data_IF_022829647828
#
_entry.id   IF_022829647828
#
_cell.length_a   1.000
_cell.length_b   1.000
_cell.length_c   1.000
_cell.angle_alpha   90.00
_cell.angle_beta   90.00
_cell.angle_gamma   90.00
#
_symmetry.space_group_name_H-M   'P 1'
#
loop_
_entity.id
_entity.type
_entity.pdbx_description
1 polymer ?
#
# COMPACT_ATOMS: atom_id res chain seq x y z
N UNK A 1 96.59 47.45 -3.74
CA UNK A 1 97.36 47.23 -2.25
C UNK A 1 96.70 45.75 -1.82
N UNK A 2 96.90 44.80 -1.93
CA UNK A 2 97.22 43.56 -1.72
C UNK A 2 97.47 43.48 0.25
N UNK A 3 96.64 41.96 0.22
CA UNK A 3 97.13 40.78 1.04
C UNK A 3 95.69 40.97 1.74
N UNK A 4 95.45 39.73 2.48
CA UNK A 4 95.99 38.41 2.07
C UNK A 4 94.40 37.76 3.52
N UNK A 5 94.23 36.31 3.08
CA UNK A 5 94.24 35.37 3.33
C UNK A 5 94.22 35.20 5.11
N UNK A 6 93.17 34.22 5.83
CA UNK A 6 93.17 33.35 6.45
C UNK A 6 91.90 32.56 6.95
N UNK A 7 91.42 31.53 6.74
CA UNK A 7 91.36 30.71 7.90
C UNK A 7 91.25 30.69 9.28
N UNK A 8 89.83 30.23 9.62
CA UNK A 8 89.14 29.44 9.64
C UNK A 8 88.91 28.96 10.73
N UNK A 9 87.48 28.44 11.52
CA UNK A 9 87.17 28.03 12.50
C UNK A 9 85.63 27.75 12.42
N UNK A 10 85.30 26.26 12.10
CA UNK A 10 83.69 26.26 12.44
C UNK A 10 83.59 25.86 13.68
N UNK A 11 82.52 26.18 14.88
CA UNK A 11 81.91 25.45 15.33
C UNK A 11 80.26 26.00 15.46
N UNK A 12 79.60 24.76 15.20
CA UNK A 12 78.11 25.66 15.88
C UNK A 12 77.71 25.55 17.18
N UNK A 13 76.88 26.40 18.04
CA UNK A 13 75.49 26.18 17.98
C UNK A 13 74.79 27.12 18.94
N UNK A 14 73.99 27.85 18.19
CA UNK A 14 72.57 28.44 18.53
C UNK A 14 71.93 29.58 18.46
N UNK A 15 70.50 28.68 17.96
CA UNK A 15 69.40 29.45 18.01
C UNK A 15 68.95 30.83 18.41
N UNK A 16 68.37 31.89 17.50
CA UNK A 16 66.88 32.75 17.64
C UNK A 16 66.79 33.29 16.43
N UNK A 17 65.71 32.71 15.48
CA UNK A 17 64.32 33.01 15.74
C UNK A 17 63.57 33.97 15.23
N UNK A 18 63.60 33.66 13.82
CA UNK A 18 62.81 35.02 12.84
C UNK A 18 61.40 34.90 13.17
N UNK A 19 60.34 35.90 14.02
CA UNK A 19 59.21 35.73 13.89
C UNK A 19 58.22 35.86 12.38
N UNK A 20 57.82 34.84 12.32
CA UNK A 20 56.76 34.40 10.84
C UNK A 20 55.62 34.87 11.80
N UNK A 21 54.72 35.57 11.39
CA UNK A 21 53.52 36.08 11.98
C UNK A 21 52.55 35.13 11.63
N UNK A 22 52.40 33.56 11.59
CA UNK A 22 51.41 33.07 11.52
C UNK A 22 50.00 33.69 11.88
N UNK A 23 49.23 34.57 10.49
CA UNK A 23 48.11 34.15 11.37
C UNK A 23 47.38 33.13 11.61
N UNK A 24 46.73 32.43 12.86
CA UNK A 24 45.86 31.43 12.63
C UNK A 24 44.92 31.84 11.64
N UNK A 25 44.54 31.07 10.85
CA UNK A 25 43.45 31.00 9.93
C UNK A 25 42.62 30.33 10.89
N UNK A 26 41.82 31.23 11.48
CA UNK A 26 40.48 30.28 11.94
C UNK A 26 39.98 29.83 11.04
N UNK A 27 40.25 28.34 11.06
CA UNK A 27 39.19 27.39 10.72
C UNK A 27 38.34 27.51 11.35
N UNK A 28 36.94 28.59 11.23
CA UNK A 28 35.31 28.54 11.65
C UNK A 28 35.09 26.96 10.96
N UNK A 29 34.69 26.09 11.64
CA UNK A 29 33.65 25.00 11.70
C UNK A 29 33.13 25.71 10.61
N UNK A 30 32.81 25.20 9.32
CA UNK A 30 31.98 25.44 8.24
C UNK A 30 31.30 24.19 9.12
N UNK A 31 30.09 24.41 9.91
CA UNK A 31 29.32 23.87 10.36
C UNK A 31 28.15 23.63 8.66
N UNK A 32 28.03 22.15 8.28
CA UNK A 32 27.47 21.54 7.39
C UNK A 32 26.24 21.80 7.32
N UNK A 33 25.19 22.02 6.62
CA UNK A 33 23.83 21.81 6.53
C UNK A 33 23.20 20.06 6.37
N UNK A 34 23.16 19.48 7.61
CA UNK A 34 22.84 17.94 7.18
C UNK A 34 21.74 17.81 6.87
N UNK A 35 21.50 16.33 6.96
CA UNK A 35 20.30 16.08 6.78
C UNK A 35 20.15 15.49 8.45
N UNK A 36 20.94 15.66 8.65
CA UNK A 36 20.81 15.01 11.07
C UNK A 36 20.30 16.14 11.56
N UNK A 37 19.38 17.15 11.25
CA UNK A 37 18.76 18.22 11.53
C UNK A 37 17.08 18.27 11.35
N UNK A 38 16.75 18.14 12.12
CA UNK A 38 15.11 17.71 11.78
C UNK A 38 14.36 18.84 12.11
N UNK A 39 14.42 19.88 12.36
CA UNK A 39 13.28 21.06 12.49
C UNK A 39 13.87 21.94 11.28
N UNK A 40 12.97 22.73 10.30
CA UNK A 40 13.07 23.36 9.21
C UNK A 40 12.14 24.58 9.22
N UNK A 41 12.27 25.76 8.56
CA UNK A 41 11.27 26.86 8.52
C UNK A 41 11.52 27.89 9.87
N UNK A 42 10.62 28.68 9.60
CA UNK A 42 10.78 30.34 10.54
C UNK A 42 9.68 30.51 11.46
N UNK A 43 10.45 31.18 12.19
CA UNK A 43 9.41 31.34 13.46
C UNK A 43 9.67 33.10 13.40
N UNK A 44 7.96 33.94 14.04
CA UNK A 44 8.34 35.21 14.26
C UNK A 44 8.12 35.74 15.47
N UNK A 45 8.40 37.22 15.55
CA UNK A 45 8.76 38.01 16.62
C UNK A 45 8.61 39.31 16.61
N UNK A 46 6.82 39.54 17.04
CA UNK A 46 6.85 41.54 16.69
C UNK A 46 8.22 42.07 17.16
N UNK A 47 8.91 41.91 18.36
CA UNK A 47 9.89 42.84 18.53
C UNK A 47 11.59 42.54 17.98
N UNK A 48 11.59 40.98 17.46
CA UNK A 48 12.79 40.70 16.90
C UNK A 48 12.61 40.20 15.37
N UNK A 49 11.83 40.22 15.11
CA UNK A 49 11.50 39.41 13.45
C UNK A 49 11.64 37.79 12.87
N UNK A 50 12.17 37.85 12.51
CA UNK A 50 12.46 36.47 11.83
C UNK A 50 13.21 35.45 12.49
N UNK A 51 13.02 33.85 12.88
CA UNK A 51 13.79 33.40 13.55
C UNK A 51 14.32 32.28 12.59
N UNK A 52 15.27 31.63 12.37
CA UNK A 52 15.35 30.55 11.20
C UNK A 52 15.84 29.35 12.23
N UNK A 53 14.99 28.49 11.93
CA UNK A 53 15.19 27.22 12.50
C UNK A 53 16.62 26.76 11.65
N UNK A 54 16.91 26.24 10.27
CA UNK A 54 17.89 25.96 10.20
C UNK A 54 18.54 26.90 8.51
N UNK A 55 19.74 26.23 8.30
CA UNK A 55 20.36 26.92 7.50
C UNK A 55 19.92 26.40 5.71
N UNK A 56 19.10 25.32 5.84
CA UNK A 56 18.89 25.10 4.45
C UNK A 56 18.34 26.16 3.35
N UNK A 57 17.51 26.54 3.84
CA UNK A 57 16.92 27.54 3.22
C UNK A 57 17.01 29.29 2.84
N UNK A 58 18.30 29.52 3.36
CA UNK A 58 18.92 30.97 3.38
C UNK A 58 20.49 30.55 2.40
N UNK A 59 20.96 29.80 1.68
CA UNK A 59 21.67 30.14 0.46
C UNK A 59 23.46 30.28 0.93
N UNK A 60 23.35 30.64 2.29
CA UNK A 60 24.81 30.82 2.57
C UNK A 60 25.91 29.41 3.44
N UNK A 61 27.04 29.93 3.62
CA UNK A 61 27.77 28.75 4.37
C UNK A 61 27.96 28.75 5.77
N UNK A 62 26.96 28.49 6.14
CA UNK A 62 26.65 28.38 7.46
C UNK A 62 25.99 27.64 8.17
N UNK A 63 25.86 26.36 8.65
CA UNK A 63 25.64 25.36 9.26
C UNK A 63 24.80 25.55 10.21
N UNK A 64 23.74 25.70 10.70
CA UNK A 64 22.89 25.54 11.65
C UNK A 64 21.43 24.93 11.53
N UNK A 65 21.11 24.02 12.65
CA UNK A 65 19.22 23.48 12.46
C UNK A 65 19.68 23.27 14.34
N UNK A 66 18.05 23.41 14.08
CA UNK A 66 17.80 22.02 15.93
C UNK A 66 17.29 21.34 15.30
N UNK A 67 17.39 20.41 16.30
CA UNK A 67 17.04 19.09 16.81
C UNK A 67 16.70 18.54 17.25
N UNK A 68 15.53 17.67 17.35
CA UNK A 68 15.06 16.64 18.16
C UNK A 68 15.45 14.87 18.42
N UNK A 69 15.78 14.87 19.21
CA UNK A 69 16.33 13.45 19.92
C UNK A 69 15.23 12.42 19.70
N UNK A 70 15.03 11.22 19.43
CA UNK A 70 14.39 10.27 20.00
C UNK A 70 13.41 10.12 21.01
N UNK A 71 13.87 10.92 22.10
CA UNK A 71 14.18 10.85 23.54
C UNK A 71 13.30 12.18 23.52
N UNK A 72 12.93 12.83 22.53
CA UNK A 72 12.50 14.53 23.01
C UNK A 72 13.07 15.66 23.03
N UNK A 73 14.58 15.45 23.32
CA UNK A 73 15.22 16.77 23.77
C UNK A 73 15.31 17.23 22.57
N UNK A 74 15.66 18.61 22.50
CA UNK A 74 15.85 19.52 21.89
C UNK A 74 17.46 19.89 22.01
N UNK A 75 17.73 20.62 21.04
CA UNK A 75 19.03 20.71 20.86
C UNK A 75 19.71 21.23 19.49
N UNK A 76 20.90 22.37 19.60
CA UNK A 76 21.12 22.86 18.42
C UNK A 76 21.22 24.62 18.43
N UNK A 77 21.16 25.11 17.27
CA UNK A 77 20.90 26.76 17.35
C UNK A 77 20.06 26.95 16.13
N UNK A 78 19.08 27.97 16.46
CA UNK A 78 18.01 28.99 15.91
C UNK A 78 18.82 30.05 15.46
N UNK A 79 18.64 30.82 13.74
CA UNK A 79 19.50 32.38 13.86
C UNK A 79 17.97 33.27 14.30
N UNK A 80 18.23 34.73 15.07
CA UNK A 80 17.85 35.72 14.26
C UNK A 80 18.91 36.88 13.56
N UNK A 81 18.10 37.79 12.83
CA UNK A 81 19.13 38.75 12.45
C UNK A 81 19.41 40.00 13.59
N UNK A 82 18.15 39.74 14.33
CA UNK A 82 18.15 41.15 15.57
C UNK A 82 18.68 40.68 16.49
N UNK A 83 19.07 39.46 17.09
CA UNK A 83 19.32 38.72 18.53
C UNK A 83 20.61 37.69 18.31
N UNK A 84 20.74 37.33 17.11
CA UNK A 84 21.64 36.24 16.65
C UNK A 84 21.30 35.06 17.19
N UNK A 85 22.26 34.29 17.73
CA UNK A 85 21.99 32.52 18.14
C UNK A 85 21.17 32.36 19.03
N UNK A 86 20.12 31.61 18.93
CA UNK A 86 19.87 30.80 20.16
C UNK A 86 19.41 29.77 20.23
N UNK A 87 20.39 29.29 21.29
CA UNK A 87 20.88 27.94 22.17
C UNK A 87 19.72 27.01 22.39
N UNK A 88 19.44 26.12 21.49
CA UNK A 88 18.79 25.04 22.09
C UNK A 88 19.25 23.91 22.86
N UNK A 89 20.21 24.04 22.89
CA UNK A 89 21.17 23.21 24.40
C UNK A 89 20.60 23.21 25.44
N UNK A 90 20.56 22.29 26.31
CA UNK A 90 20.18 22.61 27.56
C UNK A 90 21.18 23.55 28.47
N UNK A 91 21.11 24.18 29.04
CA UNK A 91 21.89 24.85 29.83
C UNK A 91 20.38 25.60 31.40
N UNK A 92 22.11 25.33 32.07
CA UNK A 92 21.85 25.86 33.74
C UNK A 92 21.58 27.32 34.07
N UNK A 93 20.42 27.69 35.23
CA UNK A 93 20.04 28.78 35.41
C UNK A 93 19.02 29.49 34.98
N UNK A 94 18.26 28.41 34.47
CA UNK A 94 17.06 28.63 34.02
C UNK A 94 15.84 29.80 34.67
N UNK A 95 14.75 29.97 34.74
CA UNK A 95 13.88 31.13 35.42
C UNK A 95 12.85 29.90 36.40
N UNK A 96 12.84 28.77 35.66
CA UNK A 96 11.71 27.65 36.67
C UNK A 96 12.67 26.45 35.57
N UNK A 97 12.85 25.16 36.51
CA UNK A 97 12.77 24.25 35.99
C UNK A 97 11.49 23.52 36.16
N UNK A 98 11.93 22.64 35.10
CA UNK A 98 13.10 21.64 34.06
C UNK A 98 13.80 22.91 32.90
N UNK A 99 15.31 23.30 33.02
CA UNK A 99 15.56 23.98 32.00
C UNK A 99 15.79 23.32 30.47
N UNK A 100 16.18 22.29 30.43
CA UNK A 100 16.25 21.72 28.95
C UNK A 100 14.80 21.54 28.09
N UNK A 101 15.23 21.81 27.11
CA UNK A 101 13.72 22.50 25.95
C UNK A 101 13.51 20.84 25.60
N UNK A 102 11.94 20.28 25.53
CA UNK A 102 11.64 19.21 24.73
C UNK A 102 10.00 19.12 24.69
N UNK A 103 10.65 18.14 23.69
CA UNK A 103 9.04 17.64 23.13
C UNK A 103 9.12 16.47 23.66
N UNK A 104 7.86 16.27 24.25
CA UNK A 104 6.87 15.24 24.94
C UNK A 104 6.10 14.86 23.77
N UNK A 105 6.73 13.62 23.35
CA UNK A 105 5.93 13.23 22.04
C UNK A 105 4.91 12.53 21.39
N UNK A 106 4.31 11.98 22.77
CA UNK A 106 3.61 11.84 22.79
C UNK A 106 1.81 12.43 22.59
N UNK A 107 2.20 13.95 23.58
CA UNK A 107 1.71 14.70 23.89
C UNK A 107 1.25 15.75 22.81
N UNK A 108 2.52 16.01 22.54
CA UNK A 108 2.40 17.06 21.03
C UNK A 108 3.44 18.11 21.76
N UNK A 109 3.37 18.20 23.43
CA UNK A 109 3.56 19.45 23.79
C UNK A 109 5.12 19.66 24.14
N UNK A 110 5.55 21.19 23.72
CA UNK A 110 6.73 21.42 24.17
C UNK A 110 7.01 22.42 25.51
N UNK A 111 8.27 22.20 25.97
CA UNK A 111 8.33 22.46 27.57
C UNK A 111 10.01 22.91 27.86
N UNK A 112 10.31 23.21 28.81
CA UNK A 112 11.53 23.92 29.11
C UNK A 112 11.97 24.98 28.32
N UNK A 113 13.23 25.62 28.27
CA UNK A 113 13.68 27.09 27.89
C UNK A 113 14.72 26.53 27.21
N UNK A 114 15.13 28.02 26.04
CA UNK A 114 16.07 28.02 24.73
C UNK A 114 16.80 29.50 25.53
N UNK A 115 17.77 29.39 24.92
CA UNK A 115 19.06 30.81 25.80
C UNK A 115 19.25 31.51 24.05
N UNK A 116 18.93 32.88 24.29
CA UNK A 116 19.51 34.16 23.46
C UNK A 116 20.74 34.66 24.11
N UNK A 117 22.07 34.15 23.05
CA UNK A 117 23.21 34.37 23.28
C UNK A 117 24.01 36.09 23.14
N UNK A 118 23.13 36.70 22.79
CA UNK A 118 23.16 37.89 22.39
C UNK A 118 22.58 38.92 24.03
N UNK A 119 22.33 38.21 25.10
CA UNK A 119 21.87 38.66 25.87
C UNK A 119 23.09 39.02 27.11
N UNK A 120 24.37 38.07 26.72
CA UNK A 120 25.47 38.43 27.69
C UNK A 120 26.18 39.44 27.15
N UNK A 121 26.24 40.78 27.89
CA UNK A 121 26.37 41.66 27.34
C UNK A 121 25.61 42.88 27.20
N UNK A 122 23.83 42.90 26.94
CA UNK A 122 23.07 43.54 26.34
C UNK A 122 21.93 43.93 27.73
N UNK A 123 22.11 43.49 29.19
CA UNK A 123 21.52 43.98 30.36
C UNK A 123 20.21 43.10 30.03
N UNK A 124 20.09 41.88 29.42
CA UNK A 124 18.29 41.15 30.14
C UNK A 124 19.17 39.70 30.32
N UNK A 125 18.41 38.43 30.68
CA UNK A 125 18.51 37.72 30.47
C UNK A 125 18.72 36.07 29.87
N UNK A 126 17.93 36.55 28.54
CA UNK A 126 18.43 36.08 27.50
C UNK A 126 17.31 34.66 27.37
N UNK A 127 16.42 34.43 28.20
CA UNK A 127 15.60 33.13 28.62
C UNK A 127 14.33 33.06 28.03
N UNK A 128 14.26 32.38 26.97
CA UNK A 128 12.67 32.31 26.55
C UNK A 128 12.34 31.01 26.48
N UNK A 129 10.92 30.90 27.26
CA UNK A 129 10.00 29.97 27.59
C UNK A 129 9.33 29.08 26.24
N UNK A 130 9.24 28.11 26.22
CA UNK A 130 8.65 27.40 25.53
C UNK A 130 7.20 26.89 25.92
N UNK A 131 6.63 26.63 26.89
CA UNK A 131 5.80 26.80 27.75
C UNK A 131 5.60 27.21 29.18
N UNK A 132 4.08 27.97 29.07
CA UNK A 132 3.81 28.77 30.12
C UNK A 132 2.41 27.62 30.88
N UNK A 133 1.60 28.15 31.73
CA UNK A 133 -0.04 28.12 32.16
C UNK A 133 -0.69 28.17 31.18
N UNK A 134 -0.74 29.21 30.55
CA UNK A 134 -1.47 29.59 29.34
C UNK A 134 -1.46 29.40 27.99
N UNK A 135 -0.12 29.13 27.62
CA UNK A 135 0.64 29.33 26.31
C UNK A 135 1.83 28.23 25.98
N UNK A 136 2.11 27.64 24.98
CA UNK A 136 3.42 26.83 25.01
C UNK A 136 2.84 26.49 23.47
N UNK A 137 4.59 25.93 22.97
CA UNK A 137 4.65 25.49 21.47
C UNK A 137 4.19 23.90 21.61
N UNK A 138 3.44 23.64 20.37
CA UNK A 138 2.80 22.28 20.32
C UNK A 138 3.21 21.75 19.29
N UNK A 139 3.26 20.70 18.94
CA UNK A 139 3.39 19.60 17.65
C UNK A 139 2.24 18.67 17.35
N UNK A 140 2.03 19.24 16.22
CA UNK A 140 0.61 17.69 15.59
C UNK A 140 1.44 17.56 14.48
N UNK A 141 1.23 16.12 13.85
CA UNK A 141 2.01 15.66 12.98
C UNK A 141 3.01 16.06 13.29
N UNK A 142 4.08 16.60 12.15
CA UNK A 142 5.31 17.37 11.97
C UNK A 142 5.04 19.13 12.16
N UNK A 143 3.94 19.28 12.32
CA UNK A 143 3.66 20.88 12.37
C UNK A 143 3.87 21.55 13.82
N UNK A 144 4.75 22.25 14.15
CA UNK A 144 4.99 23.30 15.11
C UNK A 144 4.49 24.66 15.05
N UNK A 145 3.41 24.75 16.07
CA UNK A 145 2.67 25.67 16.13
C UNK A 145 2.23 26.06 17.82
N UNK A 146 1.69 27.08 18.14
CA UNK A 146 1.99 27.82 19.05
C UNK A 146 2.97 29.17 19.90
N UNK A 147 2.97 29.46 20.90
CA UNK A 147 4.03 30.57 21.31
C UNK A 147 4.62 30.42 22.26
N UNK A 148 6.23 31.15 22.10
CA UNK A 148 6.78 30.70 23.33
C UNK A 148 7.23 32.40 23.48
N UNK A 149 7.60 32.75 24.83
CA UNK A 149 8.17 34.09 25.62
C UNK A 149 9.23 34.47 25.76
N UNK A 150 9.77 35.41 25.40
CA UNK A 150 11.13 35.77 25.68
C UNK A 150 11.13 37.01 26.52
N UNK A 151 10.24 37.46 27.25
CA UNK A 151 10.19 38.53 27.93
C UNK A 151 10.05 39.86 27.23
N UNK A 152 10.09 41.06 27.88
CA UNK A 152 10.10 42.47 27.32
C UNK A 152 10.83 42.59 25.41
N UNK A 153 12.22 42.53 25.93
CA UNK A 153 13.14 41.75 24.49
C UNK A 153 12.62 40.94 23.62
N UNK A 154 12.55 39.92 23.72
CA UNK A 154 12.37 39.15 22.41
C UNK A 154 10.95 38.87 22.27
N UNK A 155 10.22 39.23 23.62
CA UNK A 155 8.30 39.34 22.60
C UNK A 155 8.00 37.73 22.71
N UNK A 156 6.92 37.62 21.77
CA UNK A 156 6.17 36.28 21.92
C UNK A 156 7.03 36.43 20.31
N UNK A 157 7.09 34.78 20.59
CA UNK A 157 7.26 33.90 19.22
C UNK A 157 6.18 33.19 18.93
N UNK A 158 5.80 33.26 17.49
CA UNK A 158 4.99 32.42 16.71
C UNK A 158 5.30 31.39 15.82
N UNK A 159 5.14 30.06 16.55
CA UNK A 159 5.75 29.16 15.39
C UNK A 159 5.18 28.96 14.06
N UNK A 160 3.65 29.00 14.09
CA UNK A 160 3.29 29.00 12.71
C UNK A 160 2.27 30.07 12.24
N UNK A 161 2.22 30.68 11.11
CA UNK A 161 1.34 31.71 10.32
C UNK A 161 0.39 30.86 9.29
N UNK A 162 -0.11 32.24 8.86
CA UNK A 162 -0.91 31.54 7.62
C UNK A 162 0.53 30.96 6.22
N UNK A 163 1.51 31.95 6.34
CA UNK A 163 2.44 31.43 5.61
C UNK A 163 3.77 31.43 5.45
N UNK A 164 4.05 31.16 7.16
CA UNK A 164 5.44 30.59 7.15
C UNK A 164 5.19 29.53 8.48
N UNK A 165 5.81 29.20 9.34
CA UNK A 165 5.89 28.09 10.24
C UNK A 165 7.33 26.97 9.77
N UNK A 166 7.16 26.42 11.62
CA UNK A 166 8.56 25.62 11.57
C UNK A 166 7.51 24.13 11.32
N UNK A 167 8.55 23.24 10.65
CA UNK A 167 8.08 21.94 10.65
C UNK A 167 9.37 21.19 10.66
N UNK A 168 9.00 19.95 11.21
CA UNK A 168 9.97 18.93 11.59
C UNK A 168 9.77 17.79 10.52
N UNK A 169 10.79 17.06 11.02
CA UNK A 169 11.31 15.56 10.36
C UNK A 169 11.22 14.65 11.22
N UNK A 170 11.29 13.24 11.30
CA UNK A 170 11.35 11.95 11.92
C UNK A 170 10.91 12.15 13.61
N UNK A 171 12.34 12.54 14.30
CA UNK A 171 12.00 12.60 15.97
C UNK A 171 11.55 13.86 15.84
N UNK A 172 11.61 15.12 15.18
CA UNK A 172 11.09 16.35 15.48
C UNK A 172 9.60 16.41 15.46
N UNK A 173 8.52 14.81 14.65
CA UNK A 173 7.19 14.90 14.64
C UNK A 173 7.04 14.20 16.23
N UNK A 174 5.70 15.20 16.11
CA UNK A 174 4.95 13.93 17.06
C UNK A 174 4.84 12.58 17.06
N UNK A 175 4.68 11.41 18.14
CA UNK A 175 4.10 10.52 17.51
C UNK A 175 2.57 10.12 17.47
N UNK A 176 2.21 9.58 16.19
CA UNK A 176 0.85 9.63 15.62
C UNK A 176 0.39 7.84 15.52
N UNK A 177 -0.46 7.79 16.06
CA UNK A 177 -1.27 6.51 15.18
C UNK A 177 -1.51 6.79 13.37
N UNK A 178 -1.22 5.63 12.23
CA UNK A 178 -1.46 5.48 11.08
C UNK A 178 -1.93 4.78 10.74
N UNK A 179 -3.11 4.24 10.71
CA UNK A 179 -4.19 2.84 10.28
C UNK A 179 -4.34 3.23 9.03
N UNK A 180 -4.27 1.76 8.53
CA UNK A 180 -4.35 1.69 7.33
C UNK A 180 -4.74 -0.05 7.00
N UNK A 181 -5.65 0.34 5.70
CA UNK A 181 -6.16 -1.46 5.52
C UNK A 181 -4.51 -2.66 4.49
N UNK A 182 -4.13 -2.77 5.47
CA UNK A 182 -2.89 -4.01 4.92
C UNK A 182 -3.25 -4.75 4.04
N UNK A 183 -4.25 -5.43 3.52
CA UNK A 183 -4.67 -6.86 3.46
C UNK A 183 -6.21 -6.72 3.14
N UNK A 184 -6.64 -6.81 2.07
CA UNK A 184 -7.97 -7.09 1.72
C UNK A 184 -8.84 -5.38 0.87
N UNK A 185 -10.07 -5.49 1.07
CA UNK A 185 -10.92 -6.77 1.57
C UNK A 185 -10.71 -7.64 0.56
N UNK A 186 -10.99 -9.12 1.45
CA UNK A 186 -11.27 -10.46 0.38
C UNK A 186 -12.57 -10.71 1.08
N UNK A 187 -13.01 -12.42 -0.13
CA UNK A 187 -14.05 -12.78 0.54
C UNK A 187 -13.88 -13.53 1.25
N UNK A 188 -14.53 -13.40 2.78
CA UNK A 188 -14.37 -14.30 3.77
C UNK A 188 -14.84 -15.32 4.05
N UNK A 189 -16.49 -15.33 3.86
CA UNK A 189 -17.36 -16.50 4.00
C UNK A 189 -18.34 -16.28 2.53
N UNK A 190 -19.05 -17.22 1.75
CA UNK A 190 -19.67 -17.83 0.92
C UNK A 190 -19.07 -18.16 -0.37
N UNK A 191 -19.55 -17.89 -1.40
CA UNK A 191 -19.60 -18.19 -3.02
C UNK A 191 -19.89 -16.85 -3.87
N UNK A 192 -18.84 -16.46 -4.31
CA UNK A 192 -19.39 -15.54 -5.89
C UNK A 192 -20.80 -16.09 -6.94
N UNK A 193 -21.68 -16.32 -5.98
CA UNK A 193 -22.75 -16.39 -6.94
C UNK A 193 -23.93 -16.05 -6.93
N UNK A 194 -24.57 -15.50 -8.58
CA UNK A 194 -25.72 -14.52 -7.71
C UNK A 194 -27.05 -15.15 -6.85
N UNK A 195 -27.56 -14.41 -6.23
CA UNK A 195 -28.53 -14.55 -5.20
C UNK A 195 -27.64 -15.36 -4.18
N UNK A 196 -26.82 -15.39 -3.72
CA UNK A 196 -25.95 -16.19 -2.52
C UNK A 196 -25.93 -14.79 -1.50
N UNK A 197 -25.41 -15.16 0.03
CA UNK A 197 -25.41 -14.07 0.80
C UNK A 197 -23.73 -14.70 0.86
N UNK A 198 -22.83 -13.34 1.55
CA UNK A 198 -21.20 -13.43 0.92
C UNK A 198 -20.95 -12.26 2.31
N UNK A 199 -19.92 -12.54 2.69
CA UNK A 199 -19.01 -11.51 3.69
C UNK A 199 -17.84 -11.41 3.08
N UNK A 200 -16.91 -10.56 3.88
CA UNK A 200 -15.50 -9.92 3.44
C UNK A 200 -14.89 -9.63 4.68
N UNK A 201 -13.71 -9.78 4.22
CA UNK A 201 -12.37 -9.72 5.36
C UNK A 201 -11.14 -8.43 5.22
N UNK A 202 -10.72 -8.08 6.41
CA UNK A 202 -9.79 -7.31 5.72
C UNK A 202 -8.92 -7.31 6.96
N UNK A 203 -7.29 -6.70 7.04
CA UNK A 203 -6.79 -6.43 7.82
C UNK A 203 -6.20 -4.77 8.33
N UNK A 204 -6.31 -4.30 9.37
CA UNK A 204 -6.22 -3.13 9.64
C UNK A 204 -4.96 -2.91 10.46
N UNK A 205 -4.07 -2.47 9.69
CA UNK A 205 -2.72 -2.26 10.78
C UNK A 205 -2.67 -0.78 11.24
N UNK A 206 -2.21 -0.88 12.28
CA UNK A 206 -1.43 0.53 12.91
C UNK A 206 0.04 0.94 12.30
N UNK A 207 0.58 1.59 11.34
CA UNK A 207 1.74 1.74 11.20
C UNK A 207 2.52 2.93 11.65
N UNK A 208 2.15 3.49 12.28
CA UNK A 208 2.11 4.74 13.08
C UNK A 208 3.20 4.58 13.74
N UNK A 209 3.71 5.68 14.90
CA UNK A 209 4.75 5.01 15.89
C UNK A 209 3.86 5.49 17.43
N UNK A 210 2.61 5.60 17.26
CA UNK A 210 2.14 5.89 18.55
C UNK A 210 0.68 4.91 18.83
N UNK A 211 -0.11 4.23 19.38
CA UNK A 211 -1.05 3.78 19.96
C UNK A 211 -2.22 4.31 19.16
N UNK A 212 -3.20 3.49 18.48
CA UNK A 212 -4.69 4.08 18.14
C UNK A 212 -5.44 4.11 19.74
N UNK A 213 -5.64 5.27 20.64
CA UNK A 213 -6.33 4.88 21.31
C UNK A 213 -7.91 5.01 21.35
N UNK A 214 -8.49 3.92 22.13
CA UNK A 214 -9.48 4.30 21.94
C UNK A 214 -10.41 3.24 21.19
N UNK A 215 -11.86 3.37 20.94
CA UNK A 215 -12.66 2.50 19.57
C UNK A 215 -12.62 3.26 18.63
N UNK A 216 -12.57 2.18 17.76
CA UNK A 216 -12.57 2.62 16.22
C UNK A 216 -13.45 1.91 15.25
N UNK A 217 -14.21 2.33 14.23
CA UNK A 217 -15.12 1.50 13.60
C UNK A 217 -14.58 1.47 12.04
N UNK A 218 -14.59 0.17 11.32
CA UNK A 218 -14.18 0.07 10.24
C UNK A 218 -15.18 -0.20 9.04
N UNK A 219 -15.35 0.55 8.33
CA UNK A 219 -16.18 0.32 7.06
C UNK A 219 -16.24 -0.51 6.06
N UNK A 220 -16.81 -1.39 5.81
CA UNK A 220 -17.18 -1.85 4.13
C UNK A 220 -17.99 -1.29 3.64
N UNK A 221 -18.00 -1.17 2.56
CA UNK A 221 -18.79 -0.25 1.33
C UNK A 221 -18.74 -1.14 0.11
N UNK A 222 -19.49 -1.24 -1.20
CA UNK A 222 -19.50 -1.55 -2.30
C UNK A 222 -20.66 -1.02 -3.11
N UNK A 223 -19.78 -1.12 -4.51
CA UNK A 223 -19.86 -0.25 -5.38
C UNK A 223 -20.81 -1.65 -6.18
N UNK A 224 -21.81 -1.62 -6.46
CA UNK A 224 -22.49 -2.67 -7.41
C UNK A 224 -22.31 -3.12 -8.47
N UNK A 225 -22.40 -1.91 -9.52
CA UNK A 225 -22.44 -1.67 -10.81
C UNK A 225 -20.87 -1.17 -11.13
N UNK A 226 -19.65 -1.56 -10.53
CA UNK A 226 -18.47 -0.63 -10.66
C UNK A 226 -18.79 0.44 -11.53
N UNK A 227 -19.63 1.61 -10.97
CA UNK A 227 -19.46 2.91 -11.65
C UNK A 227 -18.92 3.91 -11.05
N UNK A 228 -18.21 3.79 -10.42
CA UNK A 228 -17.48 4.59 -9.25
C UNK A 228 -18.03 5.41 -7.99
N UNK A 229 -19.50 5.16 -7.73
CA UNK A 229 -20.31 5.43 -6.88
C UNK A 229 -20.18 4.39 -5.81
N UNK A 230 -20.56 4.84 -4.77
CA UNK A 230 -21.20 3.51 -3.57
C UNK A 230 -22.56 3.41 -3.75
N UNK A 231 -22.85 2.48 -4.02
CA UNK A 231 -24.74 1.83 -3.52
C UNK A 231 -24.45 1.43 -1.94
N UNK A 232 -23.75 0.43 -1.49
CA UNK A 232 -24.34 -0.34 -0.24
C UNK A 232 -23.45 -0.21 0.54
N UNK A 233 -23.47 0.03 2.07
CA UNK A 233 -22.66 0.30 3.25
C UNK A 233 -22.94 -1.29 4.04
N UNK A 234 -21.95 -1.95 4.00
CA UNK A 234 -22.01 -3.36 4.85
C UNK A 234 -22.29 -3.14 6.50
N UNK A 235 -23.02 -3.68 6.89
CA UNK A 235 -23.32 -3.63 8.95
C UNK A 235 -23.90 -4.86 9.03
N UNK A 236 -23.38 -4.36 10.54
CA UNK A 236 -22.83 -3.94 11.30
C UNK A 236 -20.96 -3.51 11.27
N UNK A 237 -20.60 -2.24 11.38
CA UNK A 237 -19.02 -1.93 10.98
C UNK A 237 -18.18 -2.34 12.07
N UNK A 238 -17.43 -3.30 11.80
CA UNK A 238 -16.62 -4.23 12.90
C UNK A 238 -15.75 -3.08 13.84
N UNK A 239 -15.90 -3.19 14.99
CA UNK A 239 -14.96 -2.01 15.80
C UNK A 239 -13.56 -2.64 16.29
N UNK A 240 -12.86 -2.07 16.73
CA UNK A 240 -11.67 -2.52 17.31
C UNK A 240 -11.52 -1.11 18.56
N UNK A 241 -11.17 -1.79 19.23
CA UNK A 241 -10.91 -0.67 21.00
C UNK A 241 -9.68 -0.08 21.37
N UNK A 242 -8.78 -0.55 19.98
CA UNK A 242 -7.56 0.14 19.78
C UNK A 242 -6.30 -0.66 19.03
N UNK A 243 -5.47 0.21 18.79
CA UNK A 243 -4.95 -0.78 18.12
C UNK A 243 -3.11 0.10 17.93
N UNK A 244 -2.36 -1.12 18.98
CA UNK A 244 -0.41 -0.48 19.40
C UNK A 244 -0.01 -0.02 18.17
N UNK A 245 1.18 0.71 18.02
CA UNK A 245 1.59 1.09 17.06
C UNK A 245 2.74 -0.23 16.35
N UNK A 246 2.60 -0.21 15.14
CA UNK A 246 3.05 -1.50 14.24
C UNK A 246 2.33 -2.71 14.52
N UNK A 247 1.02 -2.79 15.02
CA UNK A 247 0.36 -3.80 15.55
C UNK A 247 -0.86 -3.81 14.12
N UNK A 248 -1.40 -5.38 14.12
CA UNK A 248 -2.86 -5.38 12.96
C UNK A 248 -3.92 -6.35 13.60
N UNK A 249 -5.13 -5.86 13.22
CA UNK A 249 -6.20 -6.73 13.67
C UNK A 249 -7.03 -7.27 12.22
N UNK A 250 -7.22 -8.20 12.21
CA UNK A 250 -8.53 -8.61 11.32
C UNK A 250 -9.73 -8.17 11.76
N UNK A 251 -10.69 -7.61 10.50
CA UNK A 251 -12.03 -7.06 10.49
C UNK A 251 -12.49 -7.65 9.87
N UNK A 252 -14.00 -8.16 10.07
CA UNK A 252 -15.14 -8.48 9.27
C UNK A 252 -16.16 -8.01 8.99
N UNK A 253 -16.80 -7.96 7.37
CA UNK A 253 -17.55 -6.84 7.55
C UNK A 253 -18.95 -7.81 7.95
N UNK A 254 -20.53 -7.19 8.09
CA UNK A 254 -21.18 -7.18 8.15
C UNK A 254 -21.56 -7.83 7.08
N UNK A 255 -23.34 -9.05 6.78
CA UNK A 255 -23.26 -10.06 5.58
C UNK A 255 -23.75 -9.00 4.75
N UNK A 256 -23.48 -9.66 3.12
CA UNK A 256 -24.23 -9.24 1.90
C UNK A 256 -24.85 -10.28 1.13
N UNK A 257 -26.20 -9.99 1.18
CA UNK A 257 -27.50 -11.11 1.10
C UNK A 257 -27.97 -10.97 -0.52
N UNK A 258 -28.43 -11.37 -1.45
CA UNK A 258 -28.95 -11.99 -2.49
C UNK A 258 -27.96 -10.81 -3.73
N UNK A 259 -26.52 -11.42 -3.27
CA UNK A 259 -25.66 -10.54 -4.44
C UNK A 259 -25.78 -10.29 -5.93
N UNK A 260 -26.16 -9.43 -6.51
CA UNK A 260 -26.61 -9.57 -8.01
C UNK A 260 -25.32 -9.87 -8.82
N UNK A 261 -26.10 -10.64 -10.31
CA UNK A 261 -24.14 -10.50 -11.04
C UNK A 261 -23.79 -9.73 -11.56
N UNK A 262 -21.96 -9.50 -11.91
CA UNK A 262 -21.57 -8.41 -12.10
C UNK A 262 -20.37 -8.92 -12.15
N UNK A 263 -19.02 -7.18 -12.04
CA UNK A 263 -18.15 -7.14 -11.37
C UNK A 263 -18.63 -6.09 -10.48
N UNK A 264 -18.00 -6.22 -8.99
CA UNK A 264 -18.26 -5.37 -7.68
C UNK A 264 -17.29 -4.83 -7.66
N UNK A 265 -17.32 -3.77 -6.91
CA UNK A 265 -16.19 -2.91 -6.33
C UNK A 265 -16.05 -3.00 -4.43
N UNK A 266 -15.60 -4.11 -3.62
CA UNK A 266 -15.53 -3.73 -2.22
C UNK A 266 -14.40 -2.38 -1.81
N UNK A 267 -15.14 -1.65 -0.72
CA UNK A 267 -13.77 -1.14 -0.33
C UNK A 267 -13.82 -1.34 1.25
N UNK A 268 -12.60 -1.86 1.73
CA UNK A 268 -12.57 -1.59 3.41
C UNK A 268 -11.48 -0.01 3.46
N UNK A 269 -12.45 0.74 4.60
CA UNK A 269 -11.71 1.65 5.53
C UNK A 269 -11.61 1.54 6.96
N UNK A 270 -10.09 1.56 7.27
CA UNK A 270 -10.17 2.49 8.82
C UNK A 270 -10.80 3.27 9.38
N UNK A 271 -11.16 3.81 10.75
CA UNK A 271 -11.71 4.79 11.24
C UNK A 271 -12.59 5.10 10.42
N UNK A 272 -13.59 4.69 9.92
CA UNK A 272 -14.67 5.18 9.56
C UNK A 272 -16.03 4.76 9.43
N UNK A 273 -17.26 5.24 9.49
CA UNK A 273 -17.74 6.64 8.97
C UNK A 273 -17.64 8.25 9.36
N UNK A 274 -17.25 7.76 10.68
CA UNK A 274 -16.83 8.93 11.20
C UNK A 274 -15.37 8.63 11.66
N UNK A 275 -14.66 8.93 11.43
CA UNK A 275 -12.64 9.09 11.68
C UNK A 275 -12.48 9.41 13.16
N UNK A 276 -12.70 9.30 14.34
CA UNK A 276 -12.25 9.64 15.73
C UNK A 276 -10.58 9.24 16.27
N UNK A 277 -9.69 8.59 15.47
CA UNK A 277 -8.43 8.59 16.02
C UNK A 277 -7.73 9.66 14.92
N UNK A 278 -7.06 10.73 15.03
CA UNK A 278 -6.00 11.54 14.78
C UNK A 278 -5.11 11.08 14.25
N UNK A 279 -4.73 10.88 12.57
CA UNK A 279 -3.68 10.11 12.39
C UNK A 279 -2.48 11.00 11.68
N UNK A 280 -0.91 10.40 11.43
CA UNK A 280 0.03 10.72 10.38
C UNK A 280 -0.55 10.82 9.16
N UNK A 281 -1.55 10.45 8.91
CA UNK A 281 -2.45 10.75 7.56
C UNK A 281 -3.56 9.59 7.14
N UNK A 282 -4.41 11.11 7.22
CA UNK A 282 -5.79 10.49 6.66
C UNK A 282 -6.05 9.84 5.72
N UNK A 283 -5.54 9.70 4.61
CA UNK A 283 -5.80 9.10 3.03
C UNK A 283 -5.47 8.18 2.93
N UNK A 284 -4.89 7.52 3.77
CA UNK A 284 -4.25 5.87 3.02
C UNK A 284 -4.94 4.71 4.05
N UNK A 285 -6.22 5.24 4.44
CA UNK A 285 -6.86 4.01 5.57
C UNK A 285 -7.53 3.20 4.21
N UNK A 286 -7.95 3.51 3.19
CA UNK A 286 -8.80 2.89 2.36
C UNK A 286 -7.89 1.66 1.85
N UNK A 287 -8.65 0.72 1.42
CA UNK A 287 -8.44 -0.49 0.26
C UNK A 287 -9.61 -0.82 -0.27
N UNK A 288 -9.31 -1.14 -1.72
CA UNK A 288 -10.25 -1.49 -1.82
C UNK A 288 -9.91 -2.92 -3.10
N UNK A 289 -11.10 -3.77 -3.72
CA UNK A 289 -10.92 -4.52 -4.16
C UNK A 289 -12.16 -5.26 -5.39
N UNK A 290 -11.56 -5.83 -6.34
CA UNK A 290 -12.58 -6.08 -7.57
C UNK A 290 -12.92 -7.68 -7.29
N UNK A 291 -14.22 -7.95 -7.70
CA UNK A 291 -14.45 -9.66 -7.52
C UNK A 291 -15.63 -9.83 -8.55
N UNK A 292 -15.61 -10.37 -9.38
CA UNK A 292 -16.72 -11.17 -10.15
C UNK A 292 -17.69 -12.17 -9.70
N UNK A 293 -19.10 -11.80 -9.88
CA UNK A 293 -19.88 -12.42 -9.07
C UNK A 293 -20.56 -13.23 -10.70
N UNK A 294 -20.77 -14.68 -10.69
CA UNK A 294 -21.45 -15.38 -12.28
C UNK A 294 -22.91 -16.20 -11.52
N UNK A 295 -23.22 -16.51 -12.44
CA UNK A 295 -24.08 -17.53 -12.43
C UNK A 295 -23.53 -18.76 -12.40
N UNK A 296 -23.78 -19.83 -11.87
CA UNK A 296 -23.35 -20.93 -11.88
C UNK A 296 -23.70 -21.47 -13.67
N UNK A 297 -22.57 -21.70 -14.83
CA UNK A 297 -22.73 -22.30 -15.94
C UNK A 297 -21.84 -23.39 -16.29
N UNK A 298 -22.02 -23.86 -17.36
CA UNK A 298 -20.76 -25.00 -18.14
C UNK A 298 -20.49 -24.82 -19.72
N UNK A 299 -19.38 -25.16 -19.82
CA UNK A 299 -19.49 -25.25 -21.84
C UNK A 299 -19.04 -27.00 -22.04
N UNK A 300 -18.86 -27.03 -23.28
CA UNK A 300 -18.74 -28.29 -23.88
C UNK A 300 -17.69 -28.45 -24.44
N UNK A 301 -16.84 -29.31 -24.65
CA UNK A 301 -15.09 -29.76 -25.48
C UNK A 301 -15.89 -30.96 -26.37
N UNK A 302 -14.82 -31.35 -27.48
CA UNK A 302 -14.55 -32.31 -28.09
C UNK A 302 -12.89 -32.46 -27.85
N UNK A 303 -12.20 -33.52 -28.03
CA UNK A 303 -11.09 -33.41 -28.07
C UNK A 303 -10.26 -33.45 -29.50
N UNK A 304 -11.28 -34.01 -30.65
CA UNK A 304 -11.27 -34.82 -31.41
C UNK A 304 -12.30 -34.77 -32.64
N UNK A 305 -11.80 -34.70 -33.84
CA UNK A 305 -12.67 -35.17 -34.72
C UNK A 305 -12.84 -36.94 -34.94
N UNK A 306 -14.05 -36.97 -35.32
CA UNK A 306 -14.06 -38.74 -35.33
C UNK A 306 -13.63 -39.13 -37.15
N UNK A 307 -13.27 -39.90 -37.20
CA UNK A 307 -12.94 -40.98 -38.62
C UNK A 307 -13.57 -42.22 -38.37
N UNK A 308 -14.71 -42.88 -39.52
CA UNK A 308 -14.77 -43.75 -39.60
C UNK A 308 -14.18 -44.66 -41.01
N UNK A 309 -13.69 -45.28 -41.54
CA UNK A 309 -13.68 -46.53 -42.93
C UNK A 309 -14.79 -47.80 -42.75
N UNK A 310 -15.77 -47.49 -43.76
CA UNK A 310 -16.31 -47.78 -44.24
C UNK A 310 -16.76 -49.25 -45.31
N UNK A 311 -16.99 -50.17 -45.02
CA UNK A 311 -16.22 -51.45 -46.00
C UNK A 311 -17.24 -52.08 -46.88
N UNK A 312 -18.97 -50.94 -46.92
CA UNK A 312 -20.04 -51.87 -47.66
C UNK A 312 -20.75 -52.88 -47.51
N UNK A 313 -20.28 -53.30 -46.41
CA UNK A 313 -20.96 -54.66 -45.32
C UNK A 313 -20.66 -54.53 -43.80
N UNK A 314 -21.49 -54.81 -42.77
CA UNK A 314 -21.40 -55.03 -41.64
C UNK A 314 -21.84 -53.55 -41.20
N UNK A 315 -20.74 -53.61 -40.02
CA UNK A 315 -21.14 -52.24 -39.11
C UNK A 315 -19.70 -51.81 -39.24
N UNK A 316 -19.55 -50.18 -38.97
CA UNK A 316 -18.38 -49.66 -38.80
C UNK A 316 -18.60 -48.81 -37.49
N UNK A 317 -16.91 -48.59 -36.84
CA UNK A 317 -16.93 -47.89 -35.45
C UNK A 317 -15.86 -46.74 -35.53
N UNK A 318 -16.46 -45.72 -34.95
CA UNK A 318 -15.14 -44.94 -35.02
C UNK A 318 -14.28 -45.28 -34.30
N UNK A 319 -13.22 -44.33 -34.19
CA UNK A 319 -12.17 -44.05 -33.13
C UNK A 319 -13.49 -43.15 -32.10
N UNK A 320 -12.62 -42.88 -30.91
CA UNK A 320 -13.27 -42.44 -29.44
C UNK A 320 -13.07 -40.52 -29.52
N UNK A 321 -13.83 -39.62 -29.07
CA UNK A 321 -13.19 -38.31 -28.49
C UNK A 321 -13.81 -38.38 -27.34
N UNK A 322 -13.44 -37.16 -26.37
CA UNK A 322 -13.75 -36.71 -25.18
C UNK A 322 -14.76 -35.81 -25.40
N UNK A 323 -15.86 -35.73 -24.45
CA UNK A 323 -16.69 -35.06 -24.22
C UNK A 323 -16.14 -34.28 -23.02
N UNK A 324 -15.79 -33.25 -22.77
CA UNK A 324 -15.11 -32.52 -21.26
C UNK A 324 -16.28 -31.34 -21.30
N UNK A 325 -16.64 -30.69 -20.13
CA UNK A 325 -17.29 -30.37 -19.04
C UNK A 325 -15.76 -29.32 -19.08
N UNK A 326 -16.24 -27.81 -19.15
CA UNK A 326 -15.77 -26.69 -18.45
C UNK A 326 -16.67 -26.37 -17.70
N UNK A 327 -16.51 -25.79 -16.30
CA UNK A 327 -17.50 -25.20 -15.77
C UNK A 327 -16.88 -23.86 -15.24
N UNK A 328 -17.98 -23.03 -14.97
CA UNK A 328 -17.74 -21.75 -14.68
C UNK A 328 -18.64 -21.22 -13.77
N UNK A 329 -18.17 -19.85 -13.07
CA UNK A 329 -18.47 -19.81 -11.73
C UNK A 329 -18.46 -21.28 -10.61
N UNK A 330 -19.52 -21.47 -9.88
CA UNK A 330 -19.54 -22.54 -8.70
C UNK A 330 -20.17 -23.66 -9.63
N UNK A 331 -20.42 -24.15 -10.76
CA UNK A 331 -21.22 -25.07 -11.55
C UNK A 331 -20.74 -26.44 -11.08
N UNK A 332 -21.56 -27.31 -10.53
CA UNK A 332 -21.69 -28.09 -9.95
C UNK A 332 -22.52 -29.62 -10.05
N UNK A 333 -23.39 -29.16 -10.87
CA UNK A 333 -24.44 -30.11 -11.60
C UNK A 333 -23.92 -30.90 -12.25
N UNK A 334 -24.95 -32.61 -11.95
CA UNK A 334 -24.49 -33.44 -12.84
C UNK A 334 -24.92 -32.77 -14.67
N UNK A 335 -24.44 -33.26 -15.76
CA UNK A 335 -24.01 -32.90 -16.94
C UNK A 335 -24.68 -34.22 -17.75
N UNK A 336 -26.01 -34.65 -18.18
CA UNK A 336 -26.20 -35.65 -18.98
C UNK A 336 -25.86 -35.43 -20.55
N UNK A 337 -25.29 -36.18 -21.12
CA UNK A 337 -25.24 -36.22 -22.50
C UNK A 337 -25.74 -36.73 -23.80
N UNK A 338 -26.39 -36.48 -24.68
CA UNK A 338 -27.35 -37.34 -25.97
C UNK A 338 -27.09 -36.13 -27.15
N UNK A 339 -27.14 -36.91 -28.15
CA UNK A 339 -27.17 -36.51 -29.65
C UNK A 339 -28.64 -35.65 -29.69
N UNK A 340 -28.55 -34.62 -30.34
CA UNK A 340 -29.51 -33.35 -30.68
C UNK A 340 -29.81 -33.20 -31.91
N UNK A 341 -29.01 -33.55 -32.67
CA UNK A 341 -29.60 -33.84 -34.18
C UNK A 341 -28.22 -34.05 -34.94
N UNK A 342 -28.37 -34.59 -35.67
CA UNK A 342 -27.00 -34.95 -36.81
C UNK A 342 -27.38 -34.30 -38.43
N UNK A 343 -26.67 -33.56 -39.22
CA UNK A 343 -26.40 -33.30 -40.71
C UNK A 343 -25.46 -33.54 -41.54
N UNK A 344 -25.43 -34.21 -42.66
CA UNK A 344 -26.87 -34.43 -43.21
C UNK A 344 -26.95 -35.74 -42.05
N UNK A 345 -28.22 -36.39 -42.21
CA UNK A 345 -29.00 -37.87 -41.46
C UNK A 345 -28.27 -38.74 -41.81
N UNK A 346 -27.78 -39.20 -40.68
CA UNK A 346 -27.38 -40.50 -40.32
C UNK A 346 -28.21 -41.59 -40.91
N UNK A 347 -28.17 -42.99 -41.14
CA UNK A 347 -28.72 -44.31 -41.32
C UNK A 347 -29.56 -44.92 -40.27
N UNK A 348 -30.96 -45.35 -40.75
CA UNK A 348 -31.33 -45.66 -39.58
C UNK A 348 -30.59 -47.24 -38.76
N UNK A 349 -30.25 -47.28 -37.83
CA UNK A 349 -29.24 -48.16 -37.05
C UNK A 349 -27.84 -47.36 -36.84
N UNK A 350 -27.70 -46.36 -36.92
CA UNK A 350 -26.82 -45.58 -36.46
C UNK A 350 -26.73 -45.92 -34.66
N UNK A 351 -25.48 -45.89 -33.79
CA UNK A 351 -25.57 -46.33 -32.48
C UNK A 351 -24.63 -44.87 -32.30
N UNK A 352 -25.42 -44.13 -31.05
CA UNK A 352 -24.10 -43.37 -30.28
C UNK A 352 -23.83 -44.10 -29.16
N UNK A 353 -22.59 -44.13 -28.57
CA UNK A 353 -22.07 -44.21 -27.41
C UNK A 353 -21.41 -43.23 -26.18
N UNK A 354 -21.76 -43.45 -25.63
CA UNK A 354 -21.26 -42.43 -24.29
C UNK A 354 -21.04 -43.15 -23.35
N UNK A 355 -20.11 -42.77 -22.84
CA UNK A 355 -19.07 -43.75 -21.75
C UNK A 355 -18.38 -42.45 -20.47
N UNK A 356 -18.58 -42.16 -19.68
CA UNK A 356 -20.73 -42.47 -18.86
C UNK A 356 -20.75 -41.41 -19.96
N UNK A 357 -22.65 -41.72 -19.51
CA UNK A 357 -23.64 -40.40 -20.35
C UNK A 357 -23.51 -39.46 -19.80
N UNK A 358 -23.50 -39.69 -18.31
CA UNK A 358 -23.50 -38.38 -17.01
C UNK A 358 -21.95 -37.93 -16.92
N UNK A 359 -21.90 -36.99 -16.64
CA UNK A 359 -20.73 -36.38 -15.89
C UNK A 359 -20.91 -35.91 -14.94
N UNK A 360 -20.19 -36.33 -13.49
CA UNK A 360 -20.19 -35.61 -12.36
C UNK A 360 -19.35 -34.95 -12.07
N UNK A 361 -19.37 -33.68 -11.26
CA UNK A 361 -17.97 -32.68 -11.19
C UNK A 361 -16.70 -33.00 -11.22
N UNK A 362 -16.74 -33.84 -10.55
CA UNK A 362 -15.02 -34.68 -10.79
C UNK A 362 -14.34 -35.41 -11.81
N UNK A 363 -15.64 -35.70 -12.58
CA UNK A 363 -15.69 -36.01 -13.95
C UNK A 363 -15.77 -35.07 -15.49
N UNK A 364 -15.73 -33.91 -15.44
CA UNK A 364 -15.50 -33.02 -16.15
C UNK A 364 -14.49 -32.90 -16.76
N UNK A 365 -13.17 -32.68 -16.56
CA UNK A 365 -11.93 -32.79 -16.91
C UNK A 365 -11.63 -34.33 -17.70
N UNK A 366 -12.22 -35.35 -16.78
CA UNK A 366 -11.90 -36.48 -17.69
C UNK A 366 -12.25 -36.98 -18.81
N UNK A 367 -13.76 -36.33 -18.78
CA UNK A 367 -14.82 -36.40 -19.88
C UNK A 367 -15.54 -37.61 -20.06
N UNK A 368 -16.49 -37.47 -21.18
CA UNK A 368 -17.22 -38.67 -21.61
C UNK A 368 -16.20 -39.48 -23.12
N UNK A 369 -16.30 -40.41 -23.12
CA UNK A 369 -15.78 -41.04 -24.12
C UNK A 369 -16.66 -41.18 -25.03
N UNK A 370 -16.81 -40.69 -26.17
CA UNK A 370 -17.68 -40.82 -27.17
C UNK A 370 -17.27 -41.36 -28.93
N UNK A 371 -18.45 -41.98 -29.11
CA UNK A 371 -18.28 -43.14 -30.58
C UNK A 371 -19.44 -43.45 -30.68
N UNK A 372 -19.00 -43.36 -32.44
CA UNK A 372 -20.32 -43.50 -33.38
C UNK A 372 -20.23 -44.83 -34.03
N UNK A 373 -21.34 -45.67 -34.32
CA UNK A 373 -21.15 -46.78 -35.29
C UNK A 373 -21.98 -46.91 -36.02
N UNK A 374 -22.04 -46.75 -37.23
CA UNK A 374 -22.49 -46.88 -38.73
C UNK A 374 -22.94 -48.10 -39.47
N UNK A 375 -24.17 -47.98 -40.34
CA UNK A 375 -24.05 -49.52 -41.14
C UNK A 375 -22.56 -48.90 -42.02
N UNK A 376 -22.42 -50.12 -42.80
CA UNK A 376 -21.45 -50.33 -43.51
C UNK A 376 -21.44 -50.08 -44.62
N UNK A 377 -22.51 -49.38 -45.38
CA UNK A 377 -23.46 -49.15 -46.40
C UNK A 377 -23.52 -47.51 -46.34
N UNK A 378 -23.03 -46.78 -44.87
CA UNK A 378 -23.71 -45.70 -44.52
C UNK A 378 -22.61 -44.77 -46.25
N UNK A 379 -23.04 -43.29 -46.77
CA UNK A 379 -22.50 -42.38 -47.69
C UNK A 379 -21.68 -42.44 -47.09
N UNK A 380 -20.26 -41.92 -47.94
CA UNK A 380 -18.70 -40.81 -47.91
C UNK A 380 -19.44 -39.41 -48.21
N UNK A 381 -19.40 -39.15 -46.50
CA UNK A 381 -19.36 -37.66 -46.30
C UNK A 381 -18.89 -37.34 -45.44
N UNK A 382 -18.86 -35.83 -44.93
CA UNK A 382 -19.03 -35.03 -43.47
C UNK A 382 -20.31 -34.60 -42.92
N UNK A 383 -20.64 -35.75 -41.60
CA UNK A 383 -21.23 -35.56 -40.64
C UNK A 383 -21.05 -34.57 -39.58
N UNK A 384 -21.54 -33.35 -39.47
CA UNK A 384 -21.55 -32.98 -38.02
C UNK A 384 -22.80 -33.47 -37.18
N UNK A 385 -22.08 -33.80 -35.94
CA UNK A 385 -22.99 -34.13 -35.19
C UNK A 385 -22.95 -32.78 -33.81
N UNK A 386 -24.27 -32.74 -33.38
CA UNK A 386 -24.61 -32.04 -32.25
C UNK A 386 -25.15 -32.56 -30.85
N UNK A 387 -24.10 -32.61 -30.34
CA UNK A 387 -24.20 -33.14 -28.98
C UNK A 387 -24.32 -32.21 -27.96
N UNK A 388 -25.82 -32.20 -27.09
CA UNK A 388 -25.96 -31.61 -25.90
C UNK A 388 -25.86 -32.24 -24.66
N UNK A 389 -25.04 -31.10 -23.70
CA UNK A 389 -25.03 -31.67 -22.23
C UNK A 389 -26.21 -30.48 -21.99
N UNK A 390 -27.31 -31.61 -20.83
CA UNK A 390 -28.58 -30.81 -20.12
C UNK A 390 -27.87 -31.21 -18.80
N UNK A 391 -28.28 -30.24 -18.03
CA UNK A 391 -28.48 -29.89 -16.64
C UNK A 391 -29.67 -29.24 -16.65
N UNK A 392 -30.20 -29.16 -15.05
CA UNK A 392 -31.16 -28.40 -14.17
C UNK A 392 -31.03 -26.74 -15.06
N UNK A 393 -32.31 -26.55 -15.67
CA UNK A 393 -32.19 -25.56 -16.50
C UNK A 393 -31.09 -24.56 -17.40
N UNK A 394 -30.11 -26.03 -17.31
CA UNK A 394 -28.66 -25.22 -18.57
C UNK A 394 -28.98 -26.52 -19.46
N UNK A 395 -28.87 -25.88 -20.99
CA UNK A 395 -28.42 -26.85 -22.21
C UNK A 395 -27.15 -26.26 -23.33
N UNK A 396 -26.32 -26.94 -23.10
CA UNK A 396 -25.59 -26.35 -23.43
C UNK A 396 -25.17 -27.27 -25.18
N UNK A 397 -24.76 -26.83 -26.31
CA UNK A 397 -24.15 -27.84 -27.62
C UNK A 397 -22.88 -27.38 -27.53
N UNK A 398 -22.70 -28.81 -28.33
CA UNK A 398 -21.36 -28.56 -29.22
C UNK A 398 -21.32 -29.35 -30.71
N UNK A 399 -20.84 -29.25 -31.30
CA UNK A 399 -20.38 -29.83 -32.65
C UNK A 399 -19.22 -30.55 -32.70
N UNK A 400 -19.18 -32.10 -33.14
CA UNK A 400 -18.52 -32.99 -33.45
C UNK A 400 -18.55 -33.19 -34.20
N UNK A 401 -17.63 -33.43 -35.27
CA UNK A 401 -17.41 -33.73 -36.78
C UNK A 401 -17.20 -35.16 -37.58
N UNK A 402 -18.01 -36.09 -37.98
CA UNK A 402 -17.40 -37.38 -38.37
C UNK A 402 -17.80 -37.35 -40.07
N UNK A 403 -15.99 -38.09 -40.33
CA UNK A 403 -15.55 -38.15 -41.51
C UNK A 403 -16.38 -40.08 -41.65
N UNK A 404 -16.74 -40.17 -42.84
CA UNK A 404 -16.73 -41.14 -43.40
C UNK A 404 -16.12 -41.24 -44.49
N UNK A 405 -15.33 -42.60 -44.26
CA UNK A 405 -14.85 -43.00 -45.89
C UNK A 405 -15.17 -44.41 -46.43
N UNK A 406 -15.40 -44.54 -47.15
CA UNK A 406 -15.35 -45.67 -47.99
C UNK A 406 -14.14 -46.40 -48.22
N UNK A 407 -13.77 -47.58 -47.89
CA UNK A 407 -12.40 -48.12 -48.08
C UNK A 407 -13.04 -49.73 -49.17
N UNK A 408 -12.71 -49.48 -50.36
CA UNK A 408 -12.60 -50.61 -50.86
C UNK A 408 -11.77 -51.56 -50.97
N UNK A 409 -11.84 -53.02 -50.75
CA UNK A 409 -11.10 -53.54 -50.06
C UNK A 409 -10.35 -54.30 -51.75
N UNK A 410 -8.68 -53.72 -51.84
CA UNK A 410 -7.88 -54.27 -52.89
C UNK A 410 -7.93 -55.79 -53.13
N UNK A 411 -8.91 -56.28 -54.27
CA UNK A 411 -8.99 -57.27 -55.13
C UNK A 411 -7.27 -57.57 -55.82
N UNK A 412 -6.74 -58.83 -54.72
CA UNK A 412 -5.64 -58.92 -55.48
C UNK A 412 -6.08 -60.20 -56.08
N UNK A 413 -6.32 -60.09 -57.58
CA UNK A 413 -6.03 -61.86 -58.10
C UNK A 413 -5.23 -62.14 -57.85
N UNK A 414 -4.91 -63.74 -57.37
CA UNK A 414 -4.41 -64.60 -57.19
C UNK A 414 -4.10 -65.26 -58.12
#
# INVERSE_FOLDING_TARGET
MVKNFRVGAVLATLVFGAAFYFLPTFHSPEVQAGSEHNLSGWAWSENIGWISFNSTNQGGGANYGVTVDSGGNLSGYAWSENIGWIDFNENTGCPSSPCRPKLNRSSGQVSGWVKALAAGGSGWDGWIRLRGSNYGVGVNGCDWDGYAWGSDVVGWIHFKGSNYGVSGTGSGCGVQPDLLVSSGPLLNFGVLVGGTTVNFKGTVRNQGDAEAVGAFSNRFQVDIDNNGSVDLTLTPNPTLSGLAAGRFSEVVSGNWSNIPVGTHRVVLCADQPGPTIAESNENNNCSESLFTVSVPEFYLLSSNELDIDVTGVGDSSSGTTKITVIPVGAFTDDVALSVQSVSPSLPAGTIYNFVPQTLKKNQYSSGSNFKVTVPGDTAEDEYIITIVGQSPGLNRTINVTLHVNLKIPEFKEI
#
